data_IF_004374546296
#
_entry.id   IF_004374546296
#
_cell.length_a   1.000
_cell.length_b   1.000
_cell.length_c   1.000
_cell.angle_alpha   90.00
_cell.angle_beta   90.00
_cell.angle_gamma   90.00
#
_symmetry.space_group_name_H-M   'P 1'
#
loop_
_entity.id
_entity.type
_entity.pdbx_description
1 polymer ?
#
# COMPACT_ATOMS: atom_id res chain seq x y z
N UNK A 1 -17.46 2.09 15.84
CA UNK A 1 -16.28 1.68 16.67
C UNK A 1 -15.31 0.78 16.22
N UNK A 2 -15.90 -0.19 15.98
CA UNK A 2 -15.46 -1.65 16.00
C UNK A 2 -14.06 -1.31 14.96
N UNK A 3 -14.57 -0.64 13.55
CA UNK A 3 -13.26 -0.32 12.65
C UNK A 3 -12.47 0.79 13.11
N UNK A 4 -12.32 1.71 14.05
CA UNK A 4 -11.46 1.98 14.89
C UNK A 4 -10.62 1.53 15.78
N UNK A 5 -11.43 0.60 16.76
CA UNK A 5 -10.63 -0.67 17.29
C UNK A 5 -9.66 -1.46 16.65
N UNK A 6 -10.25 -1.81 15.75
CA UNK A 6 -9.78 -2.53 14.46
C UNK A 6 -8.29 -2.05 13.96
N UNK A 7 -8.31 -0.95 13.75
CA UNK A 7 -7.25 0.21 13.42
C UNK A 7 -6.16 0.26 14.45
N UNK A 8 -6.59 0.33 15.74
CA UNK A 8 -5.75 0.40 16.99
C UNK A 8 -4.76 -0.69 16.96
N UNK A 9 -5.63 -1.99 16.80
CA UNK A 9 -4.79 -3.17 17.14
C UNK A 9 -4.02 -3.75 15.97
N UNK A 10 -4.69 -2.87 14.66
CA UNK A 10 -3.19 -3.37 13.17
C UNK A 10 -2.10 -2.21 13.73
N UNK A 11 -2.20 -1.22 14.30
CA UNK A 11 -1.04 -0.24 14.68
C UNK A 11 -0.16 -0.93 15.49
N UNK A 12 -0.86 -1.28 16.76
CA UNK A 12 -0.02 -2.19 17.85
C UNK A 12 0.60 -3.12 17.56
N UNK A 13 0.26 -3.85 16.83
CA UNK A 13 0.15 -5.73 16.20
C UNK A 13 1.31 -5.17 15.26
N UNK A 14 1.53 -3.92 14.55
CA UNK A 14 2.82 -4.04 13.89
C UNK A 14 3.85 -3.69 14.72
N UNK A 15 3.97 -2.26 15.60
CA UNK A 15 5.17 -2.04 16.21
C UNK A 15 5.07 -3.12 17.22
N UNK A 16 4.17 -4.20 17.49
CA UNK A 16 5.15 -5.84 18.84
C UNK A 16 5.64 -6.33 17.82
N UNK A 17 4.85 -6.50 16.72
CA UNK A 17 5.79 -7.51 15.46
C UNK A 17 7.26 -7.39 15.26
N UNK A 18 7.64 -5.52 15.14
CA UNK A 18 9.15 -5.27 14.57
C UNK A 18 9.86 -5.49 15.97
N UNK A 19 9.14 -5.36 17.00
CA UNK A 19 9.94 -4.91 18.45
C UNK A 19 10.33 -6.51 18.69
N UNK A 20 9.96 -7.43 18.83
CA UNK A 20 10.17 -8.87 19.37
C UNK A 20 11.01 -9.76 18.06
N UNK A 21 12.04 -10.09 18.67
CA UNK A 21 12.98 -11.01 18.08
C UNK A 21 13.13 -12.19 18.80
N UNK A 22 11.94 -13.05 18.76
CA UNK A 22 11.68 -14.19 18.81
C UNK A 22 10.71 -15.00 18.41
N UNK A 23 11.77 -16.03 17.44
CA UNK A 23 10.76 -17.02 16.61
C UNK A 23 9.32 -18.16 16.99
N UNK A 24 9.87 -18.37 17.64
CA UNK A 24 8.36 -18.83 18.71
C UNK A 24 7.47 -17.63 18.75
N UNK A 25 7.21 -15.99 18.77
CA UNK A 25 6.59 -15.29 18.86
C UNK A 25 5.87 -14.90 17.46
N UNK A 26 6.41 -15.28 16.49
CA UNK A 26 6.30 -15.51 15.06
C UNK A 26 5.38 -16.78 14.85
N UNK A 27 5.69 -17.85 15.07
CA UNK A 27 4.61 -18.95 15.13
C UNK A 27 4.15 -18.79 15.87
N UNK A 28 3.34 -18.48 16.81
CA UNK A 28 2.43 -18.19 17.73
C UNK A 28 1.68 -17.60 16.90
N UNK A 29 2.27 -15.84 16.66
CA UNK A 29 1.35 -15.18 16.29
C UNK A 29 0.56 -15.49 14.51
N UNK A 30 1.63 -16.18 13.69
CA UNK A 30 0.77 -16.77 12.58
C UNK A 30 -0.31 -17.19 12.89
N UNK A 31 -0.30 -18.54 13.90
CA UNK A 31 -1.59 -19.22 14.03
C UNK A 31 -2.47 -18.06 14.64
N UNK A 32 -2.27 -17.25 15.54
CA UNK A 32 -3.28 -16.31 16.09
C UNK A 32 -3.71 -15.70 14.44
N UNK A 33 -3.38 -15.37 13.39
CA UNK A 33 -3.55 -14.53 12.26
C UNK A 33 -4.21 -15.30 11.61
N UNK A 34 -3.68 -17.08 11.30
CA UNK A 34 -4.29 -17.84 9.97
C UNK A 34 -6.34 -17.70 10.87
N UNK A 35 -6.23 -18.29 12.29
CA UNK A 35 -7.44 -18.12 12.90
C UNK A 35 -8.32 -17.11 12.97
N UNK A 36 -7.91 -15.70 12.99
CA UNK A 36 -7.96 -14.05 12.48
C UNK A 36 -8.70 -14.48 11.12
N UNK A 37 -7.92 -15.06 9.91
CA UNK A 37 -8.16 -15.09 8.63
C UNK A 37 -10.03 -15.76 7.87
N UNK A 38 -9.33 -16.92 8.97
CA UNK A 38 -11.27 -17.67 8.99
C UNK A 38 -11.15 -17.84 6.92
N UNK A 39 -12.51 -18.07 6.36
CA UNK A 39 -12.66 -17.87 4.96
C UNK A 39 -11.75 -17.44 4.21
N UNK A 40 -10.83 -16.37 4.68
CA UNK A 40 -10.04 -15.69 3.39
C UNK A 40 -8.68 -16.29 3.45
N UNK A 41 -8.24 -16.93 4.61
CA UNK A 41 -7.23 -17.14 4.43
C UNK A 41 -6.50 -17.80 3.06
N UNK A 42 -6.68 -18.70 2.00
CA UNK A 42 -6.23 -18.90 1.09
C UNK A 42 -5.71 -17.28 -0.07
N UNK A 43 -6.59 -16.93 0.00
CA UNK A 43 -6.56 -15.56 -0.74
C UNK A 43 -5.65 -14.62 -0.14
N UNK A 44 -5.77 -14.43 1.24
CA UNK A 44 -4.57 -13.25 1.78
C UNK A 44 -3.24 -14.42 1.80
N UNK A 45 -3.04 -15.94 2.49
CA UNK A 45 -1.85 -16.16 2.11
C UNK A 45 -1.23 -16.85 0.50
N UNK A 46 -1.77 -16.61 -0.68
CA UNK A 46 -1.58 -16.41 -1.54
C UNK A 46 -1.00 -14.94 -1.90
N UNK A 47 -1.42 -14.00 -1.83
CA UNK A 47 -1.47 -12.87 -1.96
C UNK A 47 -0.10 -12.38 -1.10
N UNK A 48 0.41 -12.98 0.35
CA UNK A 48 1.36 -12.87 0.54
C UNK A 48 2.37 -13.22 0.09
N UNK A 49 2.93 -14.21 0.11
CA UNK A 49 3.58 -14.99 -0.30
C UNK A 49 4.27 -13.85 -2.38
N UNK A 50 3.18 -14.02 -3.02
CA UNK A 50 3.09 -13.39 -4.32
C UNK A 50 4.08 -12.00 -3.89
N UNK A 51 3.43 -11.17 -3.36
CA UNK A 51 4.46 -10.04 -2.46
C UNK A 51 5.31 -10.28 -1.96
N UNK A 52 5.75 -11.26 -1.05
CA UNK A 52 7.30 -10.99 -0.49
C UNK A 52 8.13 -11.58 -1.09
N UNK A 53 7.84 -12.58 -1.76
CA UNK A 53 8.73 -13.77 -2.54
C UNK A 53 9.88 -12.73 -3.35
N UNK A 54 10.11 -12.24 -4.49
CA UNK A 54 11.14 -11.54 -4.60
C UNK A 54 11.60 -11.00 -3.51
N UNK A 55 11.69 -10.10 -2.76
CA UNK A 55 12.37 -9.75 -1.95
C UNK A 55 12.68 -10.49 -0.59
N UNK A 56 12.04 -11.37 -0.77
CA UNK A 56 12.43 -11.95 0.82
C UNK A 56 13.68 -13.09 0.11
N UNK A 57 13.19 -13.21 -1.20
CA UNK A 57 14.47 -14.66 -1.60
C UNK A 57 15.29 -13.65 -2.25
N UNK A 58 15.57 -12.40 -2.44
CA UNK A 58 17.02 -11.48 -2.68
C UNK A 58 17.43 -11.45 -1.21
N UNK A 59 17.22 -10.90 0.04
CA UNK A 59 17.41 -10.78 0.81
C UNK A 59 18.45 -12.03 1.42
N UNK A 60 17.57 -13.52 1.14
CA UNK A 60 17.72 -14.24 1.92
C UNK A 60 19.10 -15.37 0.88
N UNK A 61 18.91 -14.73 -0.26
CA UNK A 61 20.50 -15.26 -0.76
C UNK A 61 21.86 -14.25 -0.59
N UNK A 62 20.98 -13.00 -0.58
CA UNK A 62 22.34 -12.28 0.03
C UNK A 62 22.81 -12.55 0.93
N UNK A 63 22.07 -13.00 2.48
CA UNK A 63 22.84 -12.92 3.50
C UNK A 63 23.27 -15.02 3.42
N UNK A 64 22.77 -15.56 2.82
CA UNK A 64 23.58 -16.82 2.55
C UNK A 64 25.05 -16.54 2.39
N UNK A 65 24.90 -15.95 1.23
CA UNK A 65 26.56 -15.54 0.77
C UNK A 65 27.12 -14.40 2.00
N UNK A 66 26.60 -13.71 2.69
CA UNK A 66 27.54 -13.07 3.05
C UNK A 66 27.50 -14.30 4.35
N UNK A 67 27.12 -15.09 4.99
CA UNK A 67 27.21 -15.90 6.43
C UNK A 67 27.91 -16.92 5.99
N UNK A 68 28.21 -17.55 4.86
CA UNK A 68 29.53 -18.73 4.15
C UNK A 68 30.97 -17.84 3.93
N UNK A 69 30.95 -16.49 4.30
CA UNK A 69 31.88 -15.57 3.85
C UNK A 69 32.60 -15.66 5.18
N UNK A 70 31.30 -15.25 6.54
CA UNK A 70 31.89 -15.09 7.73
C UNK A 70 31.86 -16.40 8.69
N UNK A 71 31.47 -17.53 8.49
CA UNK A 71 31.43 -19.00 8.92
C UNK A 71 30.44 -18.60 10.05
N UNK A 72 29.30 -18.35 9.96
CA UNK A 72 28.08 -17.69 10.94
C UNK A 72 26.94 -18.26 10.92
N UNK A 73 26.47 -18.61 11.55
CA UNK A 73 24.70 -19.78 12.13
C UNK A 73 23.79 -18.64 11.17
N UNK A 74 23.35 -19.39 9.85
CA UNK A 74 22.11 -18.13 8.98
C UNK A 74 20.99 -18.93 9.40
N UNK A 75 20.25 -20.16 10.01
CA UNK A 75 19.24 -20.72 10.08
C UNK A 75 18.45 -19.35 10.57
N UNK A 76 18.78 -19.51 12.34
CA UNK A 76 17.83 -18.36 13.12
C UNK A 76 17.96 -17.23 12.56
N UNK A 77 18.51 -16.56 11.99
CA UNK A 77 18.38 -15.34 11.31
C UNK A 77 17.24 -14.95 9.93
N UNK A 78 18.02 -16.29 9.19
CA UNK A 78 16.91 -16.23 8.24
C UNK A 78 15.45 -16.72 8.28
N UNK A 79 15.14 -17.58 9.45
CA UNK A 79 13.72 -17.63 9.59
C UNK A 79 13.31 -16.79 10.39
N UNK A 80 14.20 -15.97 11.15
CA UNK A 80 13.02 -15.00 11.90
C UNK A 80 12.67 -14.00 11.05
N UNK A 81 13.96 -13.97 9.95
CA UNK A 81 13.47 -12.42 8.80
C UNK A 81 12.19 -12.68 8.08
N UNK A 82 12.09 -14.30 7.79
CA UNK A 82 11.27 -14.64 6.65
C UNK A 82 10.05 -14.43 7.34
N UNK A 83 9.35 -15.12 8.67
CA UNK A 83 8.84 -15.05 9.46
C UNK A 83 7.93 -13.64 9.97
N UNK A 84 8.89 -13.02 10.44
CA UNK A 84 8.30 -11.53 10.77
C UNK A 84 7.97 -10.73 9.42
N UNK A 85 8.89 -10.82 8.14
CA UNK A 85 8.08 -10.17 7.06
C UNK A 85 6.54 -10.98 6.80
N UNK A 86 6.34 -12.16 6.65
CA UNK A 86 5.29 -12.75 6.11
C UNK A 86 4.37 -12.16 7.47
N UNK A 87 5.10 -11.96 8.52
CA UNK A 87 3.77 -12.07 9.75
C UNK A 87 3.44 -10.28 9.61
N UNK A 88 4.01 -9.57 9.40
CA UNK A 88 3.77 -8.30 9.24
C UNK A 88 3.15 -8.35 8.09
N UNK A 89 3.01 -8.76 6.80
CA UNK A 89 2.40 -8.73 5.42
C UNK A 89 1.20 -9.31 5.57
N UNK A 90 1.46 -10.17 6.11
CA UNK A 90 0.18 -10.58 6.02
C UNK A 90 -0.93 -10.10 7.26
N UNK A 91 -0.64 -9.48 8.23
CA UNK A 91 -1.57 -8.82 9.22
C UNK A 91 -1.94 -7.49 8.72
N UNK A 92 -1.19 -7.02 7.46
CA UNK A 92 -2.17 -5.81 6.52
C UNK A 92 -2.80 -5.98 5.59
N UNK A 93 -2.46 -7.36 4.99
CA UNK A 93 -3.60 -7.94 3.86
C UNK A 93 -4.88 -8.62 4.55
N UNK A 94 -4.91 -8.70 5.84
CA UNK A 94 -6.09 -8.88 6.59
C UNK A 94 -6.93 -7.92 7.24
N UNK A 95 -5.83 -6.87 7.75
CA UNK A 95 -6.83 -5.42 7.80
C UNK A 95 -7.34 -4.99 6.75
N UNK A 96 -6.56 -4.97 5.85
CA UNK A 96 -7.29 -4.20 4.19
C UNK A 96 -8.58 -4.66 3.83
N UNK A 97 -8.49 -6.21 3.96
CA UNK A 97 -9.81 -7.20 3.45
C UNK A 97 -10.60 -7.09 4.85
N UNK A 98 -10.38 -6.56 5.97
CA UNK A 98 -11.84 -6.71 6.85
C UNK A 98 -12.13 -5.16 7.20
N UNK A 99 -11.53 -3.91 6.94
CA UNK A 99 -11.82 -2.63 7.82
C UNK A 99 -11.79 -1.65 6.23
N UNK A 100 -12.71 -0.89 6.61
CA UNK A 100 -13.12 0.09 5.55
C UNK A 100 -12.34 1.19 6.23
N UNK A 101 -11.29 1.76 5.69
CA UNK A 101 -10.39 2.73 5.77
C UNK A 101 -11.14 4.51 5.98
N UNK A 102 -12.31 4.47 5.37
CA UNK A 102 -13.16 5.52 5.68
C UNK A 102 -14.11 5.83 7.21
N UNK A 103 -14.20 4.60 7.43
CA UNK A 103 -14.65 4.36 8.69
C UNK A 103 -13.60 4.36 9.58
N UNK A 104 -12.51 3.95 9.38
CA UNK A 104 -11.64 3.60 10.25
C UNK A 104 -11.03 5.18 10.60
N UNK A 105 -10.83 5.87 9.84
CA UNK A 105 -10.11 7.39 9.35
C UNK A 105 -11.34 8.17 10.39
N UNK A 106 -12.49 7.90 10.48
CA UNK A 106 -13.50 9.01 11.33
C UNK A 106 -13.81 9.39 12.61
N UNK A 107 -11.85 9.26 13.15
CA UNK A 107 -11.95 9.68 14.18
C UNK A 107 -11.91 11.38 14.31
N UNK A 108 -11.10 11.47 12.93
CA UNK A 108 -10.85 13.41 13.02
C UNK A 108 -11.38 13.07 11.49
N UNK A 109 -11.87 14.49 11.71
CA UNK A 109 -12.49 15.13 10.67
C UNK A 109 -11.39 15.84 8.90
N UNK A 110 -10.42 16.46 9.66
CA UNK A 110 -9.13 16.50 8.61
C UNK A 110 -9.07 15.06 7.70
N UNK A 111 -8.66 14.54 8.71
CA UNK A 111 -7.85 12.94 8.11
C UNK A 111 -8.71 12.37 6.84
N UNK A 112 -10.45 12.39 7.58
CA UNK A 112 -11.52 11.82 6.33
C UNK A 112 -11.94 12.86 5.53
N UNK A 113 -11.97 14.09 5.27
CA UNK A 113 -11.61 15.05 5.03
C UNK A 113 -10.85 14.52 3.79
N UNK A 114 -9.29 14.63 4.07
CA UNK A 114 -7.93 14.51 3.21
C UNK A 114 -8.48 13.21 2.28
N UNK A 115 -8.88 12.05 2.76
CA UNK A 115 -9.30 11.18 2.65
C UNK A 115 -10.27 10.65 1.12
N UNK A 116 -11.05 11.17 1.41
CA UNK A 116 -12.54 11.83 0.50
C UNK A 116 -11.65 12.18 -0.56
N UNK A 117 -11.05 13.51 -0.34
CA UNK A 117 -10.54 14.14 -1.32
C UNK A 117 -9.84 13.38 -2.41
N UNK A 118 -8.86 12.66 -1.58
CA UNK A 118 -7.71 12.07 -2.25
C UNK A 118 -8.23 11.36 -2.88
N UNK A 119 -9.22 10.45 -2.81
CA UNK A 119 -10.00 9.33 -3.35
C UNK A 119 -10.81 9.61 -4.55
N UNK A 120 -11.40 10.56 -4.37
CA UNK A 120 -12.37 11.59 -5.63
C UNK A 120 -11.27 11.93 -6.64
N UNK A 121 -10.09 12.90 -5.86
CA UNK A 121 -9.11 12.84 -6.97
C UNK A 121 -8.45 11.81 -7.76
N UNK A 122 -8.05 10.44 -7.11
CA UNK A 122 -7.52 9.29 -7.83
C UNK A 122 -8.67 8.65 -8.57
N UNK A 123 -10.04 8.44 -8.92
CA UNK A 123 -11.01 7.86 -9.79
C UNK A 123 -10.95 9.09 -11.00
N UNK A 124 -10.56 10.51 -10.35
CA UNK A 124 -11.18 11.59 -11.62
C UNK A 124 -9.37 11.24 -12.60
N UNK A 125 -8.10 11.19 -11.90
CA UNK A 125 -7.25 11.03 -12.86
C UNK A 125 -7.32 9.83 -13.22
N UNK A 126 -7.57 8.88 -12.73
CA UNK A 126 -7.88 7.38 -13.25
C UNK A 126 -8.41 7.39 -14.45
N UNK A 127 -9.44 7.97 -14.95
CA UNK A 127 -10.47 8.52 -16.35
C UNK A 127 -9.25 9.22 -17.13
N UNK A 128 -8.98 10.07 -17.02
CA UNK A 128 -8.10 10.88 -17.37
C UNK A 128 -6.85 9.86 -18.24
N UNK A 129 -6.30 9.15 -17.25
CA UNK A 129 -5.19 8.41 -17.54
C UNK A 129 -5.69 7.47 -18.62
N UNK A 130 -6.89 7.40 -18.47
CA UNK A 130 -7.85 6.08 -19.36
C UNK A 130 -7.73 6.98 -20.90
N UNK A 131 -8.67 8.01 -20.44
CA UNK A 131 -8.59 8.67 -22.19
C UNK A 131 -7.49 9.27 -22.71
N UNK A 132 -6.16 9.59 -21.82
CA UNK A 132 -5.00 9.86 -22.57
C UNK A 132 -4.45 8.70 -23.15
N UNK A 133 -4.67 7.05 -22.41
CA UNK A 133 -4.72 6.13 -23.39
C UNK A 133 -5.33 5.85 -24.54
N UNK A 134 -6.78 5.85 -24.76
CA UNK A 134 -7.67 6.29 -25.64
C UNK A 134 -6.97 7.44 -26.98
N UNK A 135 -6.90 8.18 -26.53
CA UNK A 135 -5.88 9.57 -27.15
C UNK A 135 -4.80 8.96 -28.38
N UNK A 136 -3.89 8.38 -27.93
CA UNK A 136 -2.84 7.76 -28.04
C UNK A 136 -2.71 6.79 -28.77
N UNK A 137 -3.70 6.13 -28.45
CA UNK A 137 -3.88 4.41 -29.27
C UNK A 137 -4.63 4.93 -30.84
N UNK A 138 -5.77 6.10 -30.37
CA UNK A 138 -6.16 6.71 -31.63
C UNK A 138 -5.45 7.10 -32.83
N UNK A 139 -4.46 7.68 -32.17
CA UNK A 139 -3.40 8.57 -33.35
C UNK A 139 -2.35 7.94 -33.63
N UNK A 140 -1.86 6.89 -33.12
CA UNK A 140 -0.76 5.95 -33.74
C UNK A 140 -1.10 4.82 -34.46
N UNK A 141 -1.00 4.68 -35.66
CA UNK A 141 -0.76 3.67 -36.75
C UNK A 141 -0.02 1.85 -36.11
N UNK A 142 1.26 2.92 -35.25
CA UNK A 142 2.13 1.72 -35.32
C UNK A 142 2.33 1.83 -33.64
N UNK A 143 3.15 0.98 -32.62
CA UNK A 143 3.64 1.28 -31.35
C UNK A 143 4.62 2.36 -31.69
N UNK A 144 4.66 3.20 -30.57
CA UNK A 144 5.09 4.68 -30.48
C UNK A 144 6.67 4.80 -30.21
N UNK A 145 7.76 4.85 -30.58
CA UNK A 145 8.89 5.16 -30.40
C UNK A 145 9.30 5.14 -28.93
N UNK A 146 10.19 4.52 -27.97
CA UNK A 146 10.89 5.23 -26.84
C UNK A 146 10.95 6.88 -26.43
N UNK A 147 11.24 7.70 -27.46
CA UNK A 147 11.28 8.54 -27.26
C UNK A 147 10.30 9.59 -27.28
N UNK A 148 9.33 8.96 -28.15
CA UNK A 148 7.78 9.67 -28.19
C UNK A 148 6.96 8.79 -27.03
N UNK A 149 7.38 8.15 -26.32
CA UNK A 149 6.56 7.57 -25.26
C UNK A 149 7.17 8.65 -23.65
N UNK A 150 8.16 8.62 -24.39
CA UNK A 150 9.01 10.14 -22.93
C UNK A 150 8.21 11.26 -23.24
N UNK A 151 8.31 11.72 -24.51
CA UNK A 151 7.47 13.04 -24.82
C UNK A 151 5.86 13.30 -24.67
N UNK A 152 5.60 11.81 -24.71
CA UNK A 152 3.97 11.86 -24.25
C UNK A 152 3.54 11.53 -22.86
N UNK A 153 4.61 10.55 -22.06
CA UNK A 153 4.42 10.70 -20.71
C UNK A 153 4.89 12.17 -20.04
N UNK A 154 5.68 12.94 -20.25
CA UNK A 154 5.85 13.99 -19.97
C UNK A 154 5.12 15.32 -19.70
N UNK A 155 4.30 15.34 -21.24
CA UNK A 155 3.17 16.07 -21.79
C UNK A 155 1.74 15.73 -20.40
N UNK A 156 2.00 14.24 -20.45
CA UNK A 156 0.55 14.24 -19.36
C UNK A 156 0.59 14.42 -17.85
N UNK A 157 2.09 14.23 -17.68
CA UNK A 157 2.49 14.77 -16.25
C UNK A 157 2.24 16.15 -16.41
N UNK A 158 2.99 16.93 -16.78
CA UNK A 158 2.31 18.50 -16.90
C UNK A 158 1.33 18.84 -17.03
N UNK A 159 0.52 18.04 -17.79
CA UNK A 159 -1.34 18.59 -17.66
C UNK A 159 -1.75 17.84 -16.02
N UNK A 160 -1.42 16.67 -15.63
CA UNK A 160 -1.95 16.61 -14.48
C UNK A 160 -1.70 17.13 -13.22
N UNK A 161 -0.08 17.70 -13.33
CA UNK A 161 0.60 18.54 -12.47
C UNK A 161 -0.45 20.03 -12.54
N UNK A 162 -0.46 20.67 -13.68
CA UNK A 162 -1.27 21.66 -13.99
C UNK A 162 -2.40 22.12 -13.46
N UNK A 163 -3.06 20.47 -13.93
CA UNK A 163 -4.33 20.33 -13.65
C UNK A 163 -4.65 20.10 -11.74
N UNK A 164 -3.66 19.61 -11.11
CA UNK A 164 -3.50 19.23 -9.65
C UNK A 164 -3.81 20.79 -8.89
N UNK A 165 -3.12 21.84 -9.49
CA UNK A 165 -2.64 23.00 -8.50
C UNK A 165 -3.91 23.91 -9.29
N UNK A 166 -4.33 23.65 -10.38
CA UNK A 166 -5.51 24.06 -10.42
C UNK A 166 -6.62 24.16 -9.82
N UNK A 167 -6.83 22.74 -9.61
CA UNK A 167 -8.20 21.91 -9.00
C UNK A 167 -8.02 22.17 -7.61
N UNK A 168 -6.38 22.21 -7.16
CA UNK A 168 -6.70 22.30 -5.76
C UNK A 168 -7.12 24.06 -5.48
N UNK A 169 -7.12 24.93 -6.16
CA UNK A 169 -7.04 26.60 -5.76
C UNK A 169 -8.74 26.44 -5.93
N UNK A 170 -9.41 25.85 -6.91
CA UNK A 170 -11.15 25.89 -6.95
C UNK A 170 -12.03 24.89 -6.25
N UNK A 171 -11.15 24.02 -5.90
CA UNK A 171 -11.77 22.75 -4.56
C UNK A 171 -11.70 24.16 -3.38
N UNK A 172 -10.43 24.37 -2.99
CA UNK A 172 -10.11 25.37 -2.16
C UNK A 172 -11.35 26.49 -1.79
N UNK A 173 -11.10 27.04 -2.61
CA UNK A 173 -12.43 28.25 -2.96
C UNK A 173 -14.18 28.04 -2.64
N UNK A 174 -14.61 27.14 -3.55
CA UNK A 174 -15.54 26.47 -3.60
C UNK A 174 -16.23 25.81 -2.08
N UNK A 175 -15.15 25.82 -1.28
CA UNK A 175 -15.39 24.71 -0.15
C UNK A 175 -15.26 26.09 1.14
N UNK A 176 -14.51 27.35 0.66
CA UNK A 176 -14.47 28.19 1.64
C UNK A 176 -15.98 29.11 1.60
N UNK A 177 -16.55 29.32 0.07
CA UNK A 177 -17.86 29.59 -0.17
C UNK A 177 -19.01 29.14 0.76
N UNK A 178 -18.75 27.57 0.18
CA UNK A 178 -20.03 26.79 1.03
C UNK A 178 -19.46 26.91 2.47
N UNK A 179 -19.15 27.70 3.33
CA UNK A 179 -18.80 27.20 4.59
C UNK A 179 -17.72 26.59 5.65
N UNK A 180 -17.27 25.44 4.71
CA UNK A 180 -16.88 24.43 5.09
C UNK A 180 -15.33 24.66 6.23
N UNK A 181 -14.69 26.17 6.29
CA UNK A 181 -13.54 26.29 6.67
C UNK A 181 -13.82 27.34 8.15
N UNK A 182 -15.33 27.33 8.85
CA UNK A 182 -16.00 28.31 9.67
C UNK A 182 -15.50 27.52 10.85
N UNK A 183 -14.59 26.97 11.36
CA UNK A 183 -14.22 27.12 13.06
C UNK A 183 -13.84 28.42 13.59
#
# INVERSE_FOLDING_TARGET
MKEKILFAFYIIGVVVLTSIHNIYFFIGSIVILFILSGRQFFKITRKTLKAILIFNSFITISYIGYAIYKDISWIDYILLINLRVFSITFLTFLFISKVNLFKALSFSKTLSYILVLSYTQILTFKKYLEDFKFTLESRLLNKPKLSDSYNFVSSMFFYFFNKSINNSKEISQGMKSRGFFND
#
